data_IF_129135063099
#
_entry.id   IF_129135063099
#
_cell.length_a   1.000
_cell.length_b   1.000
_cell.length_c   1.000
_cell.angle_alpha   90.00
_cell.angle_beta   90.00
_cell.angle_gamma   90.00
#
_symmetry.space_group_name_H-M   'P 1'
#
loop_
_entity.id
_entity.type
_entity.pdbx_description
1 polymer ?
#
# COMPACT_ATOMS: atom_id res chain seq x y z
N UNK A 1 3.69 -2.02 35.41
CA UNK A 1 4.28 -3.53 35.57
C UNK A 1 5.61 -3.39 34.36
N UNK A 2 6.89 -3.67 35.08
CA UNK A 2 7.93 -3.84 34.21
C UNK A 2 7.76 -5.22 33.43
N UNK A 3 8.03 -5.29 31.97
CA UNK A 3 7.93 -6.85 31.78
C UNK A 3 9.30 -7.61 32.05
N UNK A 4 9.36 -8.67 32.86
CA UNK A 4 10.83 -9.46 33.08
C UNK A 4 10.84 -10.40 31.73
N UNK A 5 12.36 -9.94 30.94
CA UNK A 5 12.10 -11.07 29.70
C UNK A 5 13.43 -11.55 29.95
N UNK A 6 13.69 -13.02 29.81
CA UNK A 6 14.21 -14.08 30.46
C UNK A 6 15.09 -15.06 29.16
N UNK A 7 14.53 -14.88 27.55
CA UNK A 7 15.09 -14.98 26.34
C UNK A 7 14.38 -14.12 25.48
N UNK A 8 14.81 -14.65 24.21
CA UNK A 8 14.53 -13.90 22.78
C UNK A 8 13.20 -14.19 22.88
N UNK A 9 12.65 -15.53 22.91
CA UNK A 9 11.31 -15.60 22.45
C UNK A 9 10.10 -14.64 23.74
N UNK A 10 10.55 -14.39 24.41
CA UNK A 10 9.98 -13.38 25.61
C UNK A 10 9.94 -11.77 25.12
N UNK A 11 11.06 -11.41 24.69
CA UNK A 11 11.39 -10.52 24.13
C UNK A 11 10.96 -10.56 22.43
N UNK A 12 10.52 -11.16 21.71
CA UNK A 12 9.86 -11.40 21.07
C UNK A 12 8.31 -10.78 20.66
N UNK A 13 7.55 -11.40 21.67
CA UNK A 13 6.56 -11.23 22.38
C UNK A 13 6.46 -10.09 22.95
N UNK A 14 7.28 -9.56 23.95
CA UNK A 14 6.97 -7.88 24.46
C UNK A 14 7.12 -6.95 23.17
N UNK A 15 7.72 -7.50 22.08
CA UNK A 15 8.08 -6.34 20.89
C UNK A 15 6.97 -6.13 20.20
N UNK A 16 5.56 -7.62 20.14
CA UNK A 16 4.80 -7.40 19.16
C UNK A 16 3.90 -6.85 19.04
N UNK A 17 3.04 -6.30 20.30
CA UNK A 17 2.16 -5.02 19.95
C UNK A 17 2.55 -4.04 19.68
N UNK A 18 3.89 -3.19 20.19
CA UNK A 18 4.98 -2.22 19.04
C UNK A 18 5.30 -2.90 17.93
N UNK A 19 5.26 -3.83 17.20
CA UNK A 19 5.33 -3.88 15.62
C UNK A 19 4.26 -4.05 15.19
N UNK A 20 3.61 -4.34 15.69
CA UNK A 20 1.83 -4.87 14.75
C UNK A 20 1.15 -3.51 14.44
N UNK A 21 1.57 -2.02 15.55
CA UNK A 21 1.22 -0.92 15.44
C UNK A 21 2.21 -0.15 14.69
N UNK A 22 2.85 -0.53 14.24
CA UNK A 22 4.07 0.12 13.53
C UNK A 22 4.16 0.12 12.26
N UNK A 23 3.73 -1.66 11.63
CA UNK A 23 3.76 -1.91 10.58
C UNK A 23 2.07 -1.65 9.98
N UNK A 24 1.14 -1.58 10.57
CA UNK A 24 -0.43 -1.26 10.44
C UNK A 24 -0.37 0.27 9.86
N UNK A 25 0.54 1.35 10.71
CA UNK A 25 0.78 2.81 10.47
C UNK A 25 2.05 2.91 8.89
N UNK A 26 2.84 1.78 8.87
CA UNK A 26 2.90 1.76 7.50
C UNK A 26 2.46 1.24 6.16
N UNK A 27 1.77 0.33 6.34
CA UNK A 27 0.61 0.42 5.80
C UNK A 27 -0.50 0.94 5.27
N UNK A 28 -1.18 2.13 6.27
CA UNK A 28 -2.08 3.46 6.21
C UNK A 28 -1.42 3.88 4.85
N UNK A 29 0.23 4.53 5.63
CA UNK A 29 1.07 5.51 4.20
C UNK A 29 0.69 4.96 2.77
N UNK A 30 1.12 3.40 2.86
CA UNK A 30 0.77 2.85 1.39
C UNK A 30 0.08 3.31 0.83
N UNK A 31 -1.18 2.62 2.01
CA UNK A 31 -3.12 2.50 1.17
C UNK A 31 -3.60 4.29 1.06
N UNK A 32 -2.87 5.16 2.02
CA UNK A 32 -3.25 6.48 1.42
C UNK A 32 -2.18 6.87 0.01
N UNK A 33 -1.37 6.55 0.37
CA UNK A 33 -0.78 7.21 -1.45
C UNK A 33 -0.95 6.34 -2.56
N UNK A 34 -1.43 5.23 -2.36
CA UNK A 34 -2.08 3.83 -3.58
C UNK A 34 -3.68 5.01 -3.57
N UNK A 35 -4.50 5.18 -3.02
CA UNK A 35 -5.52 5.83 -3.29
C UNK A 35 -5.52 7.20 -3.72
N UNK A 36 -4.50 8.26 -3.32
CA UNK A 36 -3.99 9.05 -4.25
C UNK A 36 -3.84 8.85 -5.90
N UNK A 37 -2.97 8.17 -5.79
CA UNK A 37 -2.87 7.83 -7.41
C UNK A 37 -4.28 7.19 -7.79
N UNK A 38 -4.87 6.57 -7.54
CA UNK A 38 -5.90 5.30 -8.18
C UNK A 38 -7.33 7.07 -8.50
N UNK A 39 -7.14 7.85 -7.25
CA UNK A 39 -8.28 8.68 -7.48
C UNK A 39 -7.68 10.12 -8.37
N UNK A 40 -6.46 10.21 -8.58
CA UNK A 40 -5.69 11.14 -9.81
C UNK A 40 -5.76 9.98 -11.36
N UNK A 41 -5.68 9.15 -11.55
CA UNK A 41 -5.97 8.26 -12.53
C UNK A 41 -8.01 8.32 -12.86
N UNK A 42 -8.29 8.43 -11.71
CA UNK A 42 -9.80 9.12 -12.69
C UNK A 42 -10.05 10.42 -12.73
N UNK A 43 -9.13 11.49 -12.09
CA UNK A 43 -9.46 12.89 -12.07
C UNK A 43 -8.83 13.54 -13.42
N UNK A 44 -7.99 12.80 -13.73
CA UNK A 44 -6.70 13.65 -14.31
C UNK A 44 -7.16 13.34 -16.22
N UNK A 45 -8.15 12.89 -16.43
CA UNK A 45 -8.51 12.46 -17.46
C UNK A 45 -10.01 11.99 -17.91
N UNK A 46 -11.04 12.36 -19.10
CA UNK A 46 -12.53 12.33 -18.49
C UNK A 46 -12.42 11.11 -20.27
N UNK A 47 -12.92 10.02 -20.60
CA UNK A 47 -13.34 9.58 -21.67
C UNK A 47 -14.23 9.66 -22.38
N UNK A 48 -14.19 10.18 -23.83
CA UNK A 48 -15.25 10.16 -24.97
C UNK A 48 -16.01 9.06 -25.18
N UNK A 49 -15.10 7.69 -25.41
CA UNK A 49 -15.41 6.58 -26.09
C UNK A 49 -15.36 5.37 -25.43
N UNK A 50 -16.00 5.62 -23.82
CA UNK A 50 -16.40 4.55 -23.08
C UNK A 50 -17.11 4.82 -22.02
N UNK A 51 -17.81 4.14 -21.07
CA UNK A 51 -18.18 4.52 -19.54
C UNK A 51 -17.44 4.16 -18.55
N UNK A 52 -17.14 4.71 -18.02
CA UNK A 52 -16.32 3.92 -17.03
C UNK A 52 -16.58 3.76 -15.84
N UNK A 53 -16.86 2.33 -15.64
CA UNK A 53 -17.00 1.56 -14.22
C UNK A 53 -15.89 2.29 -13.04
N UNK A 54 -16.56 2.42 -12.04
CA UNK A 54 -15.51 3.30 -10.96
C UNK A 54 -14.80 2.10 -9.68
N UNK A 55 -14.93 0.86 -10.16
CA UNK A 55 -14.56 -0.36 -9.92
C UNK A 55 -12.56 -0.37 -8.95
N UNK A 56 -11.90 0.40 -10.40
CA UNK A 56 -10.75 0.14 -10.51
C UNK A 56 -10.42 1.42 -9.06
N UNK A 57 -10.65 2.56 -8.93
CA UNK A 57 -11.27 3.26 -7.88
C UNK A 57 -11.27 2.47 -6.78
N UNK A 58 -12.11 1.81 -6.87
CA UNK A 58 -11.88 0.98 -5.07
C UNK A 58 -11.42 -0.23 -4.80
N UNK A 59 -10.30 -0.42 -5.86
CA UNK A 59 -9.66 -1.83 -5.86
C UNK A 59 -8.24 -2.42 -4.63
N UNK A 60 -7.78 -0.54 -4.33
CA UNK A 60 -7.25 -0.70 -3.51
C UNK A 60 -8.03 -1.60 -1.86
N UNK A 61 -6.95 -2.44 -1.68
CA UNK A 61 -6.89 -3.24 -0.15
C UNK A 61 -5.49 -2.97 0.62
N UNK A 62 -6.36 -3.18 2.09
CA UNK A 62 -5.39 -3.13 3.22
C UNK A 62 -5.68 -4.41 3.92
N UNK A 63 -4.60 -5.22 3.79
CA UNK A 63 -5.07 -6.19 5.49
C UNK A 63 -3.93 -5.97 6.93
N UNK A 64 -4.90 -5.55 7.83
CA UNK A 64 -4.28 -5.45 9.05
C UNK A 64 -2.81 -6.15 9.20
N UNK A 65 -1.98 -5.54 9.86
CA UNK A 65 -1.15 -5.73 10.47
C UNK A 65 -1.24 -7.18 11.74
N UNK A 66 -0.62 -8.40 10.89
CA UNK A 66 -0.67 -9.79 11.66
C UNK A 66 1.00 -10.04 11.64
N UNK A 67 1.09 -11.33 12.74
CA UNK A 67 2.05 -11.45 13.28
C UNK A 67 2.39 -12.97 12.03
N UNK A 68 3.85 -12.70 11.64
CA UNK A 68 4.19 -13.66 10.66
C UNK A 68 5.77 -14.04 10.76
N UNK A 69 6.15 -15.54 10.57
CA UNK A 69 7.53 -15.90 10.81
C UNK A 69 8.21 -15.24 11.67
N UNK A 70 7.82 -15.01 12.71
CA UNK A 70 8.91 -14.34 14.37
C UNK A 70 8.97 -12.57 13.99
N UNK A 71 7.94 -12.12 12.98
CA UNK A 71 7.95 -10.84 12.72
C UNK A 71 6.43 -10.63 12.80
N UNK A 72 5.92 -9.19 11.99
CA UNK A 72 4.86 -8.84 11.60
C UNK A 72 4.79 -8.28 10.01
N UNK A 73 3.81 -8.71 9.62
CA UNK A 73 2.89 -8.48 8.15
C UNK A 73 2.28 -7.58 7.76
N UNK A 74 1.92 -6.45 6.99
CA UNK A 74 0.70 -6.10 6.98
C UNK A 74 0.62 -6.30 5.05
N UNK A 75 -0.17 -5.97 4.11
CA UNK A 75 -0.49 -6.28 3.01
C UNK A 75 -1.17 -4.86 2.17
N UNK A 76 -0.92 -4.60 1.31
CA UNK A 76 -1.50 -3.16 0.64
C UNK A 76 -1.42 -3.81 -1.10
N UNK A 77 -2.83 -3.93 -1.63
CA UNK A 77 -2.61 -4.38 -2.93
C UNK A 77 -3.47 -3.45 -3.77
N UNK A 78 -3.65 -3.92 -4.91
CA UNK A 78 -4.74 -3.70 -5.88
C UNK A 78 -5.70 -5.08 -6.15
N UNK A 79 -7.00 -5.44 -5.74
CA UNK A 79 -7.20 -6.64 -6.00
C UNK A 79 -8.43 -6.53 -7.74
N UNK A 80 -7.17 -6.73 -8.53
CA UNK A 80 -7.63 -7.21 -9.73
C UNK A 80 -8.58 -8.01 -9.74
N UNK A 81 -8.71 -9.30 -9.40
CA UNK A 81 -9.49 -10.78 -9.15
C UNK A 81 -10.97 -10.02 -9.41
N UNK A 82 -11.54 -8.88 -8.08
CA UNK A 82 -12.49 -8.70 -8.30
C UNK A 82 -13.36 -7.21 -9.15
N UNK A 83 -12.39 -7.30 -10.69
CA UNK A 83 -12.71 -6.31 -11.59
C UNK A 83 -13.68 -7.41 -12.12
N UNK A 84 -14.94 -7.51 -12.33
CA UNK A 84 -15.44 -8.49 -13.53
C UNK A 84 -16.58 -7.56 -14.40
N UNK A 85 -16.42 -6.69 -14.30
CA UNK A 85 -17.53 -5.63 -14.95
C UNK A 85 -17.30 -5.05 -16.40
N UNK A 86 -15.62 -4.88 -16.43
CA UNK A 86 -15.32 -4.56 -17.98
C UNK A 86 -15.64 -5.20 -18.85
N UNK A 87 -15.96 -4.40 -19.87
CA UNK A 87 -15.87 -4.72 -21.62
C UNK A 87 -14.64 -5.52 -22.18
N UNK A 88 -14.67 -6.10 -22.39
CA UNK A 88 -13.49 -6.87 -23.55
C UNK A 88 -12.00 -6.73 -22.81
N UNK A 89 -12.00 -6.27 -21.13
CA UNK A 89 -10.93 -6.14 -20.78
C UNK A 89 -11.24 -7.34 -19.28
N UNK A 90 -10.21 -7.49 -18.99
CA UNK A 90 -9.87 -8.32 -17.20
C UNK A 90 -9.33 -6.71 -16.35
N UNK A 91 -9.55 -7.51 -15.24
CA UNK A 91 -8.83 -6.98 -14.08
C UNK A 91 -7.67 -6.43 -14.12
N UNK A 92 -6.83 -7.44 -14.83
CA UNK A 92 -5.84 -7.15 -14.53
C UNK A 92 -5.02 -6.75 -16.03
N UNK A 93 -5.67 -7.22 -16.84
CA UNK A 93 -5.60 -5.40 -17.77
C UNK A 93 -5.32 -4.52 -17.55
N UNK A 94 -6.65 -4.01 -17.13
CA UNK A 94 -7.07 -2.54 -16.37
C UNK A 94 -5.97 -2.24 -15.44
N UNK A 95 -5.62 -2.85 -14.33
CA UNK A 95 -4.34 -2.79 -13.12
C UNK A 95 -2.57 -2.58 -14.37
N UNK A 96 -2.80 -3.17 -15.14
CA UNK A 96 -1.57 -3.35 -16.07
C UNK A 96 -1.03 -1.84 -17.06
N UNK A 97 -3.02 -1.84 -17.30
CA UNK A 97 -2.32 -0.52 -18.49
C UNK A 97 -2.36 0.79 -17.51
N UNK A 98 -3.34 1.02 -16.47
CA UNK A 98 -3.12 2.04 -15.13
C UNK A 98 -1.64 2.39 -14.85
N UNK A 99 -0.51 1.05 -14.92
CA UNK A 99 0.82 1.10 -13.94
C UNK A 99 1.03 1.67 -15.73
N UNK A 100 1.33 1.42 -16.57
CA UNK A 100 1.77 1.65 -17.65
C UNK A 100 1.48 3.52 -18.44
N UNK A 101 0.79 3.67 -17.50
CA UNK A 101 0.34 5.74 -17.74
C UNK A 101 -0.67 5.51 -18.52
N UNK A 102 -1.77 4.47 -19.05
CA UNK A 102 -2.72 4.02 -19.99
C UNK A 102 -4.06 4.20 -19.36
N UNK A 103 -5.30 5.15 -19.94
CA UNK A 103 -6.21 4.86 -19.66
C UNK A 103 -7.14 4.13 -20.77
N UNK A 104 -7.68 2.90 -20.21
CA UNK A 104 -8.04 1.72 -20.68
C UNK A 104 -7.43 1.23 -21.75
N UNK A 105 -6.02 1.08 -21.53
CA UNK A 105 -5.52 0.94 -23.07
C UNK A 105 -4.52 1.91 -24.24
N UNK A 106 -5.81 3.22 -23.83
CA UNK A 106 -4.97 4.22 -24.52
C UNK A 106 -4.05 4.80 -24.08
N UNK A 107 -3.26 5.28 -24.96
CA UNK A 107 -2.07 6.55 -24.34
C UNK A 107 -2.95 8.17 -24.91
N UNK A 108 -2.97 8.78 -23.86
CA UNK A 108 -3.55 10.25 -23.58
C UNK A 108 -2.48 10.97 -22.61
N UNK A 109 -2.71 12.22 -22.92
CA UNK A 109 -1.43 13.18 -22.12
C UNK A 109 -1.41 13.40 -20.15
N UNK A 110 -2.49 12.80 -19.55
CA UNK A 110 -2.37 12.05 -18.30
C UNK A 110 -2.33 10.61 -18.32
N UNK A 111 -0.68 10.62 -17.52
CA UNK A 111 0.52 9.43 -17.51
C UNK A 111 0.17 8.80 -16.10
N UNK A 112 -0.86 8.34 -14.78
CA UNK A 112 0.09 8.28 -13.75
C UNK A 112 0.53 6.74 -14.06
N UNK A 113 1.83 6.38 -13.50
CA UNK A 113 1.82 5.05 -13.05
C UNK A 113 1.33 4.36 -12.06
N UNK A 114 0.39 4.07 -11.70
CA UNK A 114 -0.45 3.94 -10.14
C UNK A 114 0.47 2.83 -9.44
N UNK A 115 0.54 1.61 -9.81
CA UNK A 115 1.45 1.53 -8.61
C UNK A 115 2.99 1.49 -8.21
N UNK A 116 3.50 2.10 -9.97
CA UNK A 116 5.17 2.34 -9.98
C UNK A 116 5.38 4.01 -8.61
N UNK A 117 4.87 4.55 -9.09
CA UNK A 117 4.90 5.98 -8.49
C UNK A 117 4.04 5.88 -6.78
N UNK A 118 3.12 4.65 -6.51
CA UNK A 118 3.22 4.26 -4.98
C UNK A 118 4.56 3.69 -4.60
N UNK A 119 4.91 2.89 -5.09
CA UNK A 119 6.11 2.33 -4.75
C UNK A 119 7.26 3.41 -4.24
N UNK A 120 7.11 4.54 -5.47
CA UNK A 120 8.52 5.31 -5.65
C UNK A 120 8.22 6.37 -4.42
N UNK A 121 7.09 6.80 -4.05
CA UNK A 121 6.27 7.85 -2.48
C UNK A 121 6.44 7.06 -1.78
N UNK A 122 6.78 6.20 -2.03
CA UNK A 122 6.65 5.11 -0.28
C UNK A 122 7.75 4.21 0.36
N UNK A 123 8.40 3.43 -0.45
CA UNK A 123 9.17 2.30 -0.09
C UNK A 123 10.23 2.68 -0.70
N UNK A 124 10.56 3.01 -2.11
CA UNK A 124 11.85 2.80 -2.65
C UNK A 124 12.09 4.63 -2.34
N UNK A 125 11.98 5.68 -1.80
CA UNK A 125 12.57 6.89 -1.44
C UNK A 125 12.80 7.10 0.41
N UNK A 126 12.32 5.61 0.79
CA UNK A 126 12.90 5.39 2.49
C UNK A 126 11.99 6.01 2.96
N UNK A 127 10.94 6.70 2.68
CA UNK A 127 10.04 7.45 3.46
C UNK A 127 9.29 6.44 4.94
N UNK A 128 8.99 4.99 4.26
CA UNK A 128 8.78 3.78 5.48
C UNK A 128 10.10 3.79 6.04
N UNK A 129 10.90 3.90 6.01
CA UNK A 129 12.03 3.39 6.85
C UNK A 129 11.82 4.88 8.06
N UNK A 130 12.14 5.98 7.28
CA UNK A 130 11.54 6.90 8.55
C UNK A 130 10.72 6.83 9.42
N UNK A 131 9.76 6.05 8.85
CA UNK A 131 8.47 6.59 9.63
C UNK A 131 8.61 5.34 10.82
N UNK A 132 8.87 4.44 10.44
CA UNK A 132 9.46 3.31 11.17
C UNK A 132 10.65 3.52 12.74
N UNK A 133 11.51 4.53 12.07
CA UNK A 133 12.61 4.37 13.09
C UNK A 133 12.13 5.25 14.07
N UNK A 134 11.26 6.30 13.84
CA UNK A 134 10.40 7.52 14.28
C UNK A 134 9.67 6.75 15.70
N UNK A 135 8.49 5.92 14.48
CA UNK A 135 7.64 5.28 16.04
C UNK A 135 8.45 4.77 16.96
N UNK A 136 9.48 4.01 16.26
CA UNK A 136 10.29 2.83 17.40
C UNK A 136 11.29 3.95 18.55
N UNK A 137 11.19 4.90 18.03
CA UNK A 137 12.01 6.05 18.75
C UNK A 137 10.91 6.74 20.19
N UNK A 138 9.96 6.81 18.76
CA UNK A 138 8.82 7.48 20.09
C UNK A 138 7.96 6.46 20.98
N UNK A 139 8.13 4.99 20.68
CA UNK A 139 8.10 4.17 22.35
C UNK A 139 9.32 4.08 23.27
N UNK A 140 10.63 4.54 22.74
CA UNK A 140 11.19 4.70 24.00
C UNK A 140 13.04 3.66 23.65
N UNK A 141 12.56 2.99 22.18
CA UNK A 141 13.57 2.44 21.57
C UNK A 141 15.00 3.02 21.18
N UNK A 142 15.88 2.73 21.58
CA UNK A 142 17.32 3.22 20.97
C UNK A 142 17.25 2.93 19.32
N UNK A 143 17.28 3.30 18.36
CA UNK A 143 17.03 3.15 16.83
C UNK A 143 18.36 4.02 16.54
N UNK A 144 19.41 3.73 15.59
CA UNK A 144 20.46 4.01 14.71
C UNK A 144 20.06 3.98 13.56
N UNK A 145 20.50 4.92 12.86
CA UNK A 145 20.55 5.31 10.80
C UNK A 145 21.82 4.33 10.72
#
# INVERSE_FOLDING_TARGET
>A
MAVHVSNVEQLAKALQPTLLKMTDQLADKVYETLNYFLLDYYSGWEPSSYKRTQEFLRSAVKVDAKPYRGGVKASVYIDYESLDNYVNATGYQVALWANQGKHGGLSVSHKPHVWDDTMDKTVKNGTLLKMAMEYLKSKGFSVRN
#
